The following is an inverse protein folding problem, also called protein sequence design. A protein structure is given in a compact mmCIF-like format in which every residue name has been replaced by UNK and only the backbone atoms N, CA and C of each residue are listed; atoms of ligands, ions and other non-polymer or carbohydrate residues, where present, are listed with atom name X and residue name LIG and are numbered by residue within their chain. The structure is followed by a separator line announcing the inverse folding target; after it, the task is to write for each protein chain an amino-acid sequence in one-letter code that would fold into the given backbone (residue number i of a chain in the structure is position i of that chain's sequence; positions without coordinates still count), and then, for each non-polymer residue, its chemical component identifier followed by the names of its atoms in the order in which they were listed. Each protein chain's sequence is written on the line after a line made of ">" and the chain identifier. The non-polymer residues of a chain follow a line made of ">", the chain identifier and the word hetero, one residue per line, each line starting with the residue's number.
data_IF_805047544347
#
_entry.id   IF_805047544347
#
_cell.length_a   1.000
_cell.length_b   1.000
_cell.length_c   1.000
_cell.angle_alpha   90.00
_cell.angle_beta   90.00
_cell.angle_gamma   90.00
#
_symmetry.space_group_name_H-M   'P 1'
#
loop_
_entity.id
_entity.type
_entity.pdbx_description
1 polymer ?
#
# COMPACT_ATOMS: atom_id res chain seq x y z
N UNK A 1 -16.75 -1.34 4.28
CA UNK A 1 -16.26 -0.35 3.38
C UNK A 1 -14.20 -0.64 3.47
N UNK A 2 -14.24 -1.56 2.63
CA UNK A 2 -12.76 -1.87 2.69
C UNK A 2 -11.75 -1.09 1.69
N UNK A 3 -11.40 0.27 3.08
CA UNK A 3 -10.18 0.93 2.47
C UNK A 3 -9.44 -0.18 1.55
N UNK A 4 -8.78 0.29 0.37
CA UNK A 4 -8.15 0.01 -0.73
C UNK A 4 -6.37 0.35 0.13
N UNK A 5 -6.13 -0.75 0.86
CA UNK A 5 -4.73 -0.17 1.73
C UNK A 5 -3.57 0.02 0.71
N UNK A 6 -3.92 0.12 -0.70
CA UNK A 6 -2.48 0.91 -1.28
C UNK A 6 -2.75 2.04 -0.76
N UNK A 7 -1.40 2.63 -0.83
CA UNK A 7 -1.03 3.63 -0.54
C UNK A 7 -0.22 4.66 -2.27
N UNK A 8 -0.32 5.67 -2.28
CA UNK A 8 0.12 6.30 -3.32
C UNK A 8 0.99 7.50 -3.02
N UNK A 9 2.54 7.63 -3.53
CA UNK A 9 2.66 9.04 -2.86
C UNK A 9 3.45 9.35 -4.18
N UNK A 10 3.59 11.23 -4.26
CA UNK A 10 3.82 11.55 -5.27
C UNK A 10 5.35 12.47 -4.79
N UNK A 11 6.43 12.88 -5.62
CA UNK A 11 7.47 13.17 -4.95
C UNK A 11 8.66 11.97 -4.56
N UNK A 12 8.82 11.00 -4.94
CA UNK A 12 9.63 10.12 -4.13
C UNK A 12 9.25 9.67 -2.78
N UNK A 13 10.57 8.73 -2.12
CA UNK A 13 10.40 7.94 -1.01
C UNK A 13 10.24 8.65 0.25
N UNK A 14 11.05 9.66 -0.29
CA UNK A 14 11.42 10.09 1.05
C UNK A 14 10.19 11.29 2.05
N UNK A 15 9.64 11.24 3.19
CA UNK A 15 8.88 11.93 3.74
C UNK A 15 9.46 12.54 5.06
N UNK A 16 8.81 13.49 5.76
CA UNK A 16 8.83 13.77 6.80
C UNK A 16 7.96 13.12 7.82
N UNK A 17 8.33 13.35 9.11
CA UNK A 17 7.68 12.65 10.12
C UNK A 17 5.98 12.73 9.69
N UNK A 18 5.49 13.77 9.51
CA UNK A 18 3.74 14.28 9.19
C UNK A 18 3.27 12.80 8.32
N UNK A 19 4.37 13.35 7.06
CA UNK A 19 4.12 12.69 5.74
C UNK A 19 4.10 11.04 6.02
N UNK A 20 4.82 10.40 7.14
CA UNK A 20 4.95 9.43 7.46
C UNK A 20 3.20 8.97 7.86
N UNK A 21 3.07 9.96 9.10
CA UNK A 21 1.51 9.44 9.24
C UNK A 21 0.18 9.57 8.12
N UNK A 22 0.57 10.62 7.59
CA UNK A 22 -0.55 10.99 6.62
C UNK A 22 -0.55 9.62 5.86
N UNK A 23 0.62 9.12 4.86
CA UNK A 23 0.68 8.05 3.78
C UNK A 23 0.50 6.78 4.56
N UNK A 24 0.75 6.60 6.05
CA UNK A 24 0.88 5.20 6.48
C UNK A 24 0.17 4.78 7.75
N UNK A 25 -0.18 5.90 8.23
CA UNK A 25 -0.99 5.91 9.72
C UNK A 25 0.14 5.62 10.76
N UNK A 26 1.00 5.47 10.41
CA UNK A 26 2.20 5.27 11.41
C UNK A 26 3.15 6.21 11.81
N UNK A 27 3.28 6.49 12.97
CA UNK A 27 4.21 7.88 13.89
C UNK A 27 5.37 7.10 14.08
N UNK A 28 6.86 7.48 13.85
CA UNK A 28 7.81 6.90 14.69
C UNK A 28 8.54 7.41 16.09
N UNK A 29 7.99 7.11 17.16
CA UNK A 29 8.62 7.01 18.39
C UNK A 29 9.58 6.81 19.00
N UNK A 30 9.92 6.76 20.23
CA UNK A 30 11.27 6.61 20.95
C UNK A 30 11.34 5.23 21.04
N UNK A 31 9.80 4.63 21.76
CA UNK A 31 9.66 3.29 21.71
C UNK A 31 9.79 2.20 20.53
N UNK A 32 9.56 3.09 19.19
CA UNK A 32 9.46 2.28 17.89
C UNK A 32 8.37 2.75 16.95
N UNK A 33 7.78 2.37 15.76
CA UNK A 33 6.98 2.37 14.97
C UNK A 33 5.58 2.22 15.16
N UNK A 34 4.43 3.19 15.97
CA UNK A 34 3.64 2.97 16.34
C UNK A 34 2.43 3.91 15.78
N UNK A 35 1.05 2.94 15.49
CA UNK A 35 -0.42 3.00 15.19
C UNK A 35 -1.06 2.40 16.02
N UNK A 36 -2.30 3.53 16.30
CA UNK A 36 -2.89 3.27 17.66
C UNK A 36 -2.62 2.48 18.75
N UNK A 37 -2.86 1.57 19.15
CA UNK A 37 -2.63 0.32 20.38
C UNK A 37 -0.89 -0.32 19.97
N UNK A 38 -0.66 -0.47 18.82
CA UNK A 38 0.40 -1.16 18.62
C UNK A 38 1.27 -0.06 17.94
N UNK A 39 2.65 -0.69 18.45
CA UNK A 39 4.34 -0.41 18.31
C UNK A 39 4.83 -2.10 17.99
N UNK A 40 5.74 -1.72 16.61
CA UNK A 40 6.80 -2.36 16.10
C UNK A 40 7.95 -1.92 16.82
N UNK A 41 8.68 -2.83 16.88
CA UNK A 41 10.23 -2.59 17.89
C UNK A 41 10.95 -2.32 16.34
N UNK A 42 11.75 -0.92 16.59
CA UNK A 42 12.63 -0.59 15.42
C UNK A 42 14.38 -0.70 15.83
N UNK A 43 14.66 -1.94 15.34
CA UNK A 43 15.87 -2.58 15.98
C UNK A 43 16.92 -1.59 15.20
N UNK A 44 17.46 -1.31 14.12
CA UNK A 44 17.84 -0.11 13.39
C UNK A 44 17.36 1.03 12.64
N UNK A 45 16.95 1.81 13.55
CA UNK A 45 16.26 3.08 13.35
C UNK A 45 16.95 3.89 12.00
N UNK A 46 18.47 4.19 12.23
CA UNK A 46 18.94 4.97 11.11
C UNK A 46 18.98 4.23 9.89
N UNK A 47 18.69 2.94 9.65
CA UNK A 47 17.78 2.29 8.14
C UNK A 47 16.61 2.25 7.98
N UNK A 48 16.21 3.63 8.68
CA UNK A 48 15.03 3.86 8.12
C UNK A 48 14.46 5.40 7.88
N UNK A 49 16.31 5.95 7.69
CA UNK A 49 16.32 7.53 7.20
C UNK A 49 17.32 7.23 6.01
N UNK A 50 17.01 8.83 5.03
CA UNK A 50 18.02 8.86 4.06
C UNK A 50 17.59 10.20 4.46
N UNK A 51 19.27 10.64 5.17
CA UNK A 51 19.46 12.16 5.77
C UNK A 51 18.75 12.26 7.31
N UNK A 52 18.25 13.19 6.84
CA UNK A 52 17.08 13.88 7.71
C UNK A 52 15.79 13.14 7.36
N UNK A 53 15.62 12.67 6.37
CA UNK A 53 14.58 12.22 5.68
C UNK A 53 13.77 10.96 6.22
N UNK A 54 12.61 10.47 6.06
CA UNK A 54 12.21 8.65 6.34
C UNK A 54 11.95 8.16 5.34
N UNK A 55 13.03 7.20 4.72
CA UNK A 55 12.20 6.30 3.65
C UNK A 55 10.65 5.83 3.46
N UNK A 56 10.13 5.52 3.24
CA UNK A 56 8.49 4.88 2.83
C UNK A 56 8.77 3.47 3.35
N UNK A 57 9.75 3.30 2.00
CA UNK A 57 9.73 2.22 1.50
C UNK A 57 10.53 0.93 2.56
N UNK A 58 11.49 1.68 3.05
CA UNK A 58 12.26 0.83 4.08
C UNK A 58 11.17 0.89 5.16
N UNK A 59 10.10 1.59 5.55
CA UNK A 59 9.45 1.31 6.74
C UNK A 59 7.96 0.58 6.34
N UNK A 60 8.10 0.56 5.05
CA UNK A 60 7.17 -0.58 4.66
C UNK A 60 7.44 -1.85 4.54
N UNK A 61 8.94 -1.89 4.25
CA UNK A 61 9.37 -3.35 4.52
C UNK A 61 9.58 -3.51 5.42
N UNK A 62 9.90 -3.11 6.74
CA UNK A 62 9.68 -3.32 8.06
C UNK A 62 8.47 -3.53 8.79
N UNK A 63 7.75 -3.23 7.89
CA UNK A 63 6.02 -3.45 8.55
C UNK A 63 5.92 -4.44 7.55
N UNK A 64 6.39 -5.57 6.75
CA UNK A 64 6.29 -6.53 5.66
C UNK A 64 4.68 -6.25 4.74
N UNK A 65 5.11 -5.07 4.61
CA UNK A 65 3.92 -4.44 3.43
C UNK A 65 5.37 -4.01 1.95
N UNK A 66 4.60 -5.15 0.35
CA UNK A 66 5.11 -4.83 -0.76
C UNK A 66 4.92 -3.25 -0.69
N UNK A 67 6.76 -2.56 -1.54
CA UNK A 67 6.31 -1.49 -2.25
C UNK A 67 7.28 -1.46 -3.25
N UNK A 68 7.11 -0.60 -4.20
CA UNK A 68 7.66 -0.19 -5.59
C UNK A 68 7.70 1.57 -5.51
N UNK A 69 8.65 1.99 -6.38
CA UNK A 69 9.17 3.26 -6.70
C UNK A 69 9.29 3.09 -8.19
N UNK A 70 8.91 3.88 -8.56
CA UNK A 70 9.33 4.97 -10.03
C UNK A 70 9.76 5.53 -10.08
N UNK A 71 10.98 5.78 -9.97
CA UNK A 71 12.47 7.03 -9.96
C UNK A 71 11.81 8.28 -10.58
N UNK A 72 11.82 7.42 -11.95
CA UNK A 72 11.27 8.45 -13.52
C UNK A 72 10.23 9.69 -12.87
N UNK A 73 8.91 8.92 -12.50
CA UNK A 73 7.95 10.23 -12.12
C UNK A 73 7.94 10.69 -10.58
N UNK A 74 8.75 9.50 -10.03
CA UNK A 74 8.76 9.77 -9.05
C UNK A 74 7.45 9.72 -7.93
N UNK A 75 7.29 8.22 -8.45
CA UNK A 75 5.89 7.43 -7.68
C UNK A 75 5.95 6.91 -7.04
N UNK A 76 5.49 6.55 -6.08
CA UNK A 76 5.66 5.11 -4.95
C UNK A 76 4.28 4.77 -4.81
N UNK A 77 4.51 3.59 -4.87
CA UNK A 77 2.98 2.31 -4.24
C UNK A 77 3.22 1.39 -3.37
N UNK A 78 2.82 1.79 -2.33
CA UNK A 78 2.78 0.47 -1.08
C UNK A 78 1.76 -0.14 -0.95
N UNK A 79 1.51 -1.60 -0.99
CA UNK A 79 0.37 -2.25 -1.13
C UNK A 79 0.03 -2.92 0.46
N UNK A 80 -1.01 -3.48 0.29
CA UNK A 80 -1.65 -3.96 1.43
C UNK A 80 -0.21 -4.86 2.70
N UNK A 81 -1.01 -4.77 4.00
CA UNK A 81 -0.27 -5.25 4.60
C UNK A 81 -0.60 -7.11 4.90
N UNK A 82 0.79 -7.39 5.13
CA UNK A 82 0.39 -9.45 4.97
C UNK A 82 -0.85 -9.91 5.65
N UNK A 83 -1.15 -9.56 6.42
CA UNK A 83 -2.64 -10.62 7.00
C UNK A 83 -3.77 -9.88 5.98
N UNK A 84 -3.88 -8.76 5.53
CA UNK A 84 -5.13 -9.28 4.68
C UNK A 84 -4.59 -9.69 3.28
N UNK A 85 -3.44 -9.46 3.07
CA UNK A 85 -2.61 -10.09 1.59
C UNK A 85 -2.98 -11.60 1.94
N UNK A 86 -2.71 -12.19 2.79
CA UNK A 86 -2.78 -13.70 3.26
C UNK A 86 -4.23 -14.02 3.54
N UNK A 87 -5.56 -13.37 3.80
CA UNK A 87 -6.52 -13.69 3.86
C UNK A 87 -7.49 -13.56 2.43
N UNK A 88 -6.85 -12.23 1.67
CA UNK A 88 -7.18 -12.61 0.16
C UNK A 88 -7.02 -14.17 -0.65
N UNK A 89 -6.03 -14.42 0.02
CA UNK A 89 -5.56 -15.57 -0.49
C UNK A 89 -6.38 -17.20 -0.08
N UNK A 90 -6.42 -17.07 1.49
CA UNK A 90 -7.39 -17.79 1.67
C UNK A 90 -8.67 -17.80 1.64
N UNK A 91 -9.16 -16.93 1.73
CA UNK A 91 -10.42 -16.82 1.84
C UNK A 91 -11.59 -16.89 0.42
N UNK A 92 -10.15 -16.63 -0.64
CA UNK A 92 -10.61 -17.37 -2.00
C UNK A 92 -11.66 -15.73 -2.45
N UNK A 93 -11.73 -15.11 -2.05
CA UNK A 93 -12.83 -14.04 -2.15
C UNK A 93 -11.79 -12.49 -3.60
N UNK A 94 -11.94 -12.59 -3.94
CA UNK A 94 -11.60 -11.41 -4.53
C UNK A 94 -12.22 -10.38 -4.22
N UNK A 95 -11.83 -9.05 -3.72
CA UNK A 95 -12.26 -7.85 -3.34
C UNK A 95 -13.16 -6.96 -4.59
N UNK A 96 -14.53 -6.59 -4.28
CA UNK A 96 -15.43 -5.81 -5.09
C UNK A 96 -14.79 -4.60 -5.27
N UNK A 97 -14.77 -4.07 -6.63
CA UNK A 97 -14.08 -3.01 -7.27
C UNK A 97 -14.55 -2.17 -8.18
N UNK A 98 -14.78 -0.96 -8.66
CA UNK A 98 -15.64 -0.44 -9.54
C UNK A 98 -14.38 0.14 -10.65
N UNK A 99 -14.18 -0.48 -12.17
CA UNK A 99 -13.68 0.34 -12.97
C UNK A 99 -14.47 0.64 -13.81
N UNK A 100 -14.16 1.64 -14.55
CA UNK A 100 -14.88 2.01 -16.13
C UNK A 100 -14.61 0.60 -17.10
N UNK A 101 -15.33 0.69 -18.36
CA UNK A 101 -15.39 -0.08 -19.52
C UNK A 101 -14.91 0.77 -20.16
N UNK A 102 -14.95 0.14 -21.32
CA UNK A 102 -14.36 0.84 -22.58
C UNK A 102 -15.12 1.96 -22.95
N UNK A 103 -16.26 2.15 -22.51
CA UNK A 103 -17.12 3.32 -23.54
C UNK A 103 -17.25 4.54 -21.85
N UNK A 104 -16.46 4.00 -20.58
CA UNK A 104 -15.81 4.56 -19.86
C UNK A 104 -17.35 4.82 -18.82
N UNK A 105 -17.99 3.80 -18.69
CA UNK A 105 -19.12 3.57 -17.82
C UNK A 105 -18.58 2.61 -16.57
N UNK A 106 -18.95 3.35 -15.40
CA UNK A 106 -18.85 2.37 -14.05
C UNK A 106 -19.42 1.01 -14.35
N UNK A 107 -18.38 0.18 -13.96
CA UNK A 107 -18.80 -1.26 -13.84
C UNK A 107 -18.27 -2.07 -12.66
N UNK A 108 -19.10 -2.76 -11.81
CA UNK A 108 -18.70 -3.52 -10.51
C UNK A 108 -18.33 -4.75 -10.78
N UNK A 109 -16.91 -5.16 -10.22
CA UNK A 109 -16.46 -6.46 -10.38
C UNK A 109 -17.91 -7.55 -10.02
N UNK A 110 -18.16 -7.30 -9.08
CA UNK A 110 -19.87 -7.87 -8.35
C UNK A 110 -20.68 -8.16 -9.44
N UNK A 111 -20.71 -7.59 -10.47
CA UNK A 111 -22.13 -7.54 -11.82
C UNK A 111 -21.86 -8.42 -12.25
N UNK A 112 -20.87 -9.11 -12.38
CA UNK A 112 -20.29 -10.30 -13.45
C UNK A 112 -20.68 -11.87 -12.21
N UNK A 113 -21.45 -11.63 -11.57
CA UNK A 113 -21.90 -12.86 -10.30
C UNK A 113 -22.55 -14.11 -11.23
N UNK A 114 -22.14 -15.39 -10.77
CA UNK A 114 -22.68 -16.08 -11.61
C UNK A 114 -22.10 -16.52 -12.56
N UNK A 115 -20.89 -15.91 -13.11
CA UNK A 115 -19.92 -16.26 -14.33
C UNK A 115 -18.66 -17.03 -13.93
N UNK A 116 -17.54 -17.73 -14.46
CA UNK A 116 -16.36 -17.26 -13.65
C UNK A 116 -15.47 -16.19 -14.05
N UNK A 117 -15.13 -15.99 -13.43
CA UNK A 117 -14.16 -14.68 -13.46
C UNK A 117 -12.68 -14.65 -13.44
N UNK A 118 -12.08 -13.84 -15.00
CA UNK A 118 -10.67 -13.54 -15.13
C UNK A 118 -10.59 -12.17 -14.76
N UNK A 119 -9.52 -11.93 -13.79
CA UNK A 119 -8.89 -10.67 -14.23
C UNK A 119 -7.72 -10.38 -14.63
N UNK A 120 -7.48 -9.52 -15.67
CA UNK A 120 -6.17 -9.21 -16.21
C UNK A 120 -5.89 -8.19 -16.70
N UNK A 121 -4.61 -8.22 -15.93
CA UNK A 121 -3.95 -6.53 -16.09
C UNK A 121 -3.08 -6.42 -16.75
N UNK A 122 -2.53 -5.43 -17.22
CA UNK A 122 -2.22 -5.38 -19.10
C UNK A 122 -1.61 -4.13 -19.61
N UNK A 123 -0.11 -3.88 -19.72
CA UNK A 123 0.22 -2.53 -20.62
C UNK A 123 0.41 -2.75 -22.00
N UNK A 124 0.17 -1.87 -22.76
CA UNK A 124 0.34 -1.52 -24.29
C UNK A 124 1.63 -1.39 -24.57
N UNK A 125 2.78 -1.71 -23.78
CA UNK A 125 4.16 -1.54 -23.81
C UNK A 125 4.75 -0.17 -23.05
#
# INVERSE_FOLDING_TARGET
>A
MTTNDIVMLEGGPLVDAAGLEDALGWTLKPEGLCKDDACVIVNDRDALFDGDRIDVTAVASLLDRPATTDTESGLVAIGAPREQRRAAVNDMKAPDFVLPDIDGLPMNFSDHRSKKRLLVAFSSW
#
